data_IF_050832258347
#
_entry.id   IF_050832258347
#
_cell.length_a   1.000
_cell.length_b   1.000
_cell.length_c   1.000
_cell.angle_alpha   90.00
_cell.angle_beta   90.00
_cell.angle_gamma   90.00
#
_symmetry.space_group_name_H-M   'P 1'
#
loop_
_entity.id
_entity.type
_entity.pdbx_description
1 polymer ?
#
# COMPACT_ATOMS: atom_id res chain seq x y z
N UNK A 1 29.43 11.45 -24.47
CA UNK A 1 30.18 11.18 -23.89
C UNK A 1 29.59 10.77 -22.62
N UNK A 2 29.12 9.18 -22.57
CA UNK A 2 28.58 9.36 -21.62
C UNK A 2 29.46 8.69 -20.70
N UNK A 3 29.85 8.83 -19.21
CA UNK A 3 30.60 7.71 -18.35
C UNK A 3 29.57 6.85 -17.97
N UNK A 4 30.45 5.88 -18.13
CA UNK A 4 30.43 4.52 -17.45
C UNK A 4 30.79 4.47 -16.29
N UNK A 5 30.12 4.76 -15.43
CA UNK A 5 30.44 4.56 -13.90
C UNK A 5 29.94 3.61 -13.63
N UNK A 6 30.20 2.21 -12.81
CA UNK A 6 29.98 0.94 -12.42
C UNK A 6 29.34 1.89 -10.65
N UNK A 7 27.67 1.12 -10.57
CA UNK A 7 27.61 1.63 -9.25
C UNK A 7 27.17 0.16 -8.64
N UNK A 8 27.71 -0.07 -7.41
CA UNK A 8 28.12 -0.69 -6.36
C UNK A 8 26.63 -0.68 -5.56
N UNK A 9 25.94 -1.99 -5.64
CA UNK A 9 24.59 -1.81 -4.44
C UNK A 9 25.15 -1.85 -2.87
N UNK A 10 24.26 -1.68 -2.02
CA UNK A 10 24.57 -1.93 -0.24
C UNK A 10 24.80 -3.50 -0.46
N UNK A 11 24.39 -4.53 -1.22
CA UNK A 11 24.46 -5.83 -1.40
C UNK A 11 25.83 -6.07 -2.46
N UNK A 12 26.82 -5.26 -2.50
CA UNK A 12 28.15 -5.89 -3.42
C UNK A 12 28.11 -6.14 -4.66
N UNK A 13 26.72 -6.16 -5.21
CA UNK A 13 26.89 -6.32 -6.51
C UNK A 13 27.03 -4.60 -7.31
N UNK A 14 27.91 -5.02 -8.51
CA UNK A 14 28.28 -4.51 -9.37
C UNK A 14 27.29 -3.99 -10.69
N UNK A 15 26.55 -2.70 -11.07
CA UNK A 15 25.75 -2.93 -11.75
C UNK A 15 26.26 -1.52 -12.68
N UNK A 16 25.80 -2.00 -14.15
CA UNK A 16 26.32 -0.31 -15.07
C UNK A 16 24.97 0.54 -14.90
N UNK A 17 25.52 1.58 -14.80
CA UNK A 17 24.52 3.08 -14.60
C UNK A 17 23.37 2.90 -15.56
N UNK A 18 23.35 2.49 -16.93
CA UNK A 18 22.12 2.53 -17.84
C UNK A 18 21.14 1.13 -17.42
N UNK A 19 21.70 0.38 -16.72
CA UNK A 19 20.62 -0.82 -16.47
C UNK A 19 20.52 -0.47 -15.06
N UNK A 20 21.17 0.03 -14.30
CA UNK A 20 20.58 0.34 -12.75
C UNK A 20 19.31 1.60 -12.97
N UNK A 21 19.70 2.49 -13.83
CA UNK A 21 18.19 3.09 -14.55
C UNK A 21 17.04 2.52 -14.54
N UNK A 22 17.40 1.59 -15.45
CA UNK A 22 15.72 0.78 -16.00
C UNK A 22 15.03 -0.29 -14.89
N UNK A 23 16.28 -0.72 -13.93
CA UNK A 23 15.33 -1.45 -13.34
C UNK A 23 14.50 -0.28 -11.80
N UNK A 24 15.47 0.54 -11.56
CA UNK A 24 14.51 1.42 -10.74
C UNK A 24 13.09 1.91 -11.45
N UNK A 25 12.96 1.82 -12.91
CA UNK A 25 11.77 2.76 -13.75
C UNK A 25 10.57 1.55 -13.40
N UNK A 26 11.35 0.36 -13.47
CA UNK A 26 10.34 -0.98 -13.35
C UNK A 26 10.08 -1.15 -11.93
N UNK A 27 10.97 -0.67 -10.95
CA UNK A 27 10.11 -0.88 -9.68
C UNK A 27 9.22 0.44 -9.52
N UNK A 28 9.72 1.50 -9.79
CA UNK A 28 8.70 2.40 -9.53
C UNK A 28 7.49 2.61 -9.88
N UNK A 29 7.56 1.99 -11.27
CA UNK A 29 6.06 1.39 -11.93
C UNK A 29 5.49 0.39 -11.13
N UNK A 30 5.93 -0.19 -10.33
CA UNK A 30 4.81 -1.33 -9.50
C UNK A 30 4.54 -0.61 -8.38
N UNK A 31 5.65 0.24 -7.98
CA UNK A 31 5.34 0.92 -6.55
C UNK A 31 3.76 1.79 -6.97
N UNK A 32 3.85 2.35 -7.94
CA UNK A 32 3.27 3.50 -7.95
C UNK A 32 1.42 2.86 -8.44
N UNK A 33 1.48 1.66 -9.56
CA UNK A 33 0.72 0.93 -9.62
C UNK A 33 -0.23 0.38 -8.14
N UNK A 34 0.87 -0.03 -7.24
CA UNK A 34 0.47 -0.58 -6.08
C UNK A 34 -0.60 0.54 -5.17
N UNK A 35 -0.09 1.63 -5.28
CA UNK A 35 -0.11 3.26 -4.58
C UNK A 35 -1.23 3.66 -5.32
N UNK A 36 -1.74 3.62 -6.61
CA UNK A 36 -2.93 3.74 -6.86
C UNK A 36 -3.90 2.90 -6.81
N UNK A 37 -4.13 1.72 -6.72
CA UNK A 37 -5.26 0.98 -6.42
C UNK A 37 -5.28 1.00 -5.02
N UNK A 38 -4.26 1.40 -4.04
CA UNK A 38 -4.62 1.86 -2.33
C UNK A 38 -5.44 2.62 -2.16
N UNK A 39 -5.11 3.69 -3.20
CA UNK A 39 -5.63 5.19 -3.23
C UNK A 39 -7.52 4.73 -3.80
N UNK A 40 -7.49 3.98 -4.84
CA UNK A 40 -8.61 3.85 -5.24
C UNK A 40 -9.88 3.50 -4.51
N UNK A 41 -9.06 1.70 -3.48
CA UNK A 41 -9.10 1.55 -2.26
C UNK A 41 -10.05 2.27 -1.36
N UNK A 42 -9.14 3.39 -1.00
CA UNK A 42 -9.51 4.42 0.22
C UNK A 42 -10.12 5.17 -0.44
N UNK A 43 -10.52 5.84 -1.83
CA UNK A 43 -11.76 6.77 -2.23
C UNK A 43 -13.13 6.01 -2.16
N UNK A 44 -12.96 4.54 -2.21
CA UNK A 44 -14.42 3.94 -2.28
C UNK A 44 -14.74 3.31 -1.20
N UNK A 45 -13.67 3.46 -0.44
CA UNK A 45 -14.45 2.96 1.04
C UNK A 45 -14.37 4.38 1.63
N UNK A 46 -13.86 5.75 1.49
CA UNK A 46 -14.73 7.21 2.12
C UNK A 46 -15.38 6.83 1.40
N UNK A 47 -16.42 7.10 0.10
CA UNK A 47 -17.17 7.44 -0.59
C UNK A 47 -18.75 6.16 0.28
N UNK A 48 -18.11 5.17 0.39
CA UNK A 48 -19.37 4.46 1.56
C UNK A 48 -18.97 4.47 2.76
N UNK A 49 -18.07 5.41 3.97
CA UNK A 49 -18.39 5.58 5.06
C UNK A 49 -19.16 7.20 5.54
N UNK A 50 -18.75 7.99 4.48
CA UNK A 50 -19.27 9.60 4.45
C UNK A 50 -20.94 9.59 4.83
N UNK A 51 -21.82 9.07 4.36
CA UNK A 51 -23.38 8.83 4.40
C UNK A 51 -23.47 8.23 5.57
N UNK A 52 -22.41 7.22 6.08
CA UNK A 52 -22.80 6.67 7.71
C UNK A 52 -22.43 7.25 8.78
N UNK A 53 -21.51 8.50 8.99
CA UNK A 53 -21.35 9.33 9.87
C UNK A 53 -22.25 11.01 10.28
N UNK A 54 -22.89 10.95 9.15
CA UNK A 54 -24.13 12.42 9.08
C UNK A 54 -25.44 12.06 9.52
N UNK A 55 -25.98 11.22 10.37
CA UNK A 55 -27.48 11.25 10.22
C UNK A 55 -26.97 10.77 12.33
N UNK A 56 -26.08 11.40 12.89
CA UNK A 56 -26.08 11.33 14.50
C UNK A 56 -26.42 12.86 14.77
N UNK A 57 -27.81 13.30 14.46
CA UNK A 57 -28.10 14.28 15.03
C UNK A 57 -28.19 14.47 16.40
N UNK A 58 -27.16 15.89 16.70
CA UNK A 58 -26.90 15.88 18.23
C UNK A 58 -28.00 15.80 19.15
N UNK A 59 -29.11 16.04 19.04
CA UNK A 59 -30.74 15.82 19.46
C UNK A 59 -30.70 14.69 19.82
N UNK A 60 -30.49 13.14 18.87
CA UNK A 60 -30.18 12.22 19.57
C UNK A 60 -29.60 11.49 20.61
N UNK A 61 -28.97 12.54 21.34
CA UNK A 61 -28.43 11.98 22.42
C UNK A 61 -28.97 12.77 23.55
N UNK A 62 -29.64 13.95 23.64
CA UNK A 62 -30.18 14.47 24.66
C UNK A 62 -31.66 14.02 24.87
N UNK A 63 -32.31 13.68 23.61
CA UNK A 63 -33.71 13.18 23.89
C UNK A 63 -34.27 11.73 24.74
N UNK A 64 -33.12 11.44 25.15
CA UNK A 64 -33.68 9.69 25.79
C UNK A 64 -34.20 9.21 25.06
N UNK A 65 -34.32 8.88 23.97
CA UNK A 65 -34.95 8.67 22.91
C UNK A 65 -34.26 6.79 22.59
N UNK A 66 -34.10 6.11 22.93
CA UNK A 66 -33.82 4.71 23.12
C UNK A 66 -32.97 4.92 21.12
N UNK A 67 -31.92 4.74 21.50
CA UNK A 67 -30.73 4.41 20.33
C UNK A 67 -31.66 3.87 18.90
N UNK A 68 -32.46 4.57 18.04
CA UNK A 68 -33.08 4.08 16.72
C UNK A 68 -32.31 2.65 16.27
N UNK A 69 -32.80 1.37 16.38
CA UNK A 69 -32.47 0.35 16.23
C UNK A 69 -31.05 0.10 15.34
N UNK A 70 -30.67 0.09 15.46
CA UNK A 70 -28.76 0.55 14.45
C UNK A 70 -29.41 -0.65 13.76
N UNK A 71 -29.94 -0.80 12.20
CA UNK A 71 -30.63 -1.87 11.43
C UNK A 71 -29.36 -2.03 10.37
N UNK A 72 -28.45 -2.71 11.51
CA UNK A 72 -26.75 -2.87 10.70
C UNK A 72 -27.48 -3.75 9.44
N UNK A 73 -27.35 -3.06 8.35
CA UNK A 73 -26.99 -3.42 7.07
C UNK A 73 -26.23 -4.25 6.70
N UNK A 74 -26.63 -5.56 6.58
CA UNK A 74 -25.43 -6.45 5.75
C UNK A 74 -24.62 -6.22 4.61
N UNK A 75 -25.61 -5.86 3.64
CA UNK A 75 -24.74 -5.55 2.25
C UNK A 75 -23.91 -3.67 2.78
N UNK A 76 -24.11 -2.69 3.63
CA UNK A 76 -23.18 -1.77 3.93
C UNK A 76 -21.69 -2.42 5.25
N UNK A 77 -22.21 -3.63 5.57
CA UNK A 77 -20.88 -4.67 6.66
C UNK A 77 -20.07 -5.16 5.33
N UNK A 78 -20.74 -6.22 4.51
CA UNK A 78 -20.10 -6.89 3.31
C UNK A 78 -19.03 -5.65 2.47
N UNK A 79 -20.01 -4.71 2.18
CA UNK A 79 -19.24 -3.40 1.13
C UNK A 79 -18.05 -2.88 2.24
N UNK A 80 -17.63 -2.63 3.56
CA UNK A 80 -17.16 -2.22 4.35
C UNK A 80 -15.83 -2.69 4.10
N UNK A 81 -16.13 -4.10 5.17
CA UNK A 81 -15.04 -5.48 5.00
C UNK A 81 -14.31 -5.85 3.59
N UNK A 82 -15.20 -5.39 2.53
CA UNK A 82 -14.72 -5.54 1.02
C UNK A 82 -13.57 -4.33 1.16
N UNK A 83 -13.81 -3.33 1.46
CA UNK A 83 -12.82 -1.84 1.49
C UNK A 83 -11.60 -2.20 2.17
N UNK A 84 -11.80 -2.36 3.11
CA UNK A 84 -11.17 -2.42 4.39
C UNK A 84 -9.92 -3.74 3.84
N UNK A 85 -10.33 -4.61 3.67
CA UNK A 85 -9.87 -5.96 3.11
C UNK A 85 -8.46 -5.14 1.74
N UNK A 86 -9.24 -4.62 0.81
CA UNK A 86 -8.41 -3.99 -0.29
C UNK A 86 -8.08 -3.03 0.31
N UNK A 87 -7.78 -1.92 0.79
CA UNK A 87 -7.63 -1.17 1.57
C UNK A 87 -5.81 -1.60 2.49
N UNK A 88 -5.93 -2.58 3.64
CA UNK A 88 -4.81 -3.15 3.70
C UNK A 88 -4.34 -3.99 2.88
N UNK A 89 -4.74 -4.78 2.21
CA UNK A 89 -3.88 -5.63 0.79
C UNK A 89 -2.88 -4.47 0.13
N UNK A 90 -3.89 -3.37 -0.09
CA UNK A 90 -3.14 -2.28 -1.30
C UNK A 90 -2.09 -1.28 -0.01
N UNK A 91 -2.26 -1.45 0.93
CA UNK A 91 -1.34 -0.70 2.18
C UNK A 91 0.24 -1.65 2.47
N UNK A 92 -0.50 -2.80 2.10
CA UNK A 92 0.75 -4.25 2.40
C UNK A 92 1.75 -3.99 1.37
N UNK A 93 1.00 -4.08 -0.17
CA UNK A 93 1.35 -4.76 -1.36
C UNK A 93 2.63 -2.83 -1.40
N UNK A 94 2.25 -1.73 -1.27
CA UNK A 94 2.75 -0.30 -0.94
C UNK A 94 4.03 -0.47 -0.14
N UNK A 95 3.82 -1.04 0.80
CA UNK A 95 5.07 -1.28 1.60
C UNK A 95 5.73 -2.24 1.15
N UNK A 96 5.48 -3.53 0.70
CA UNK A 96 6.59 -4.57 0.41
C UNK A 96 7.15 -3.64 -0.90
N UNK A 97 6.54 -3.44 -1.82
CA UNK A 97 7.27 -2.53 -3.39
C UNK A 97 8.14 -1.38 -2.84
N UNK A 98 7.63 -0.96 -1.67
CA UNK A 98 8.22 0.28 -1.39
C UNK A 98 9.74 0.17 -0.55
N UNK A 99 9.74 -1.05 0.34
CA UNK A 99 10.76 -1.27 0.86
C UNK A 99 11.78 -2.09 -0.30
N UNK A 100 11.42 -2.91 -1.53
CA UNK A 100 12.24 -3.59 -2.52
C UNK A 100 12.45 -2.25 -3.73
N UNK A 101 11.98 -1.13 -3.74
CA UNK A 101 12.35 0.00 -3.96
C UNK A 101 13.64 1.08 -3.55
N UNK A 102 13.24 0.66 -2.38
CA UNK A 102 14.63 2.01 -0.87
C UNK A 102 15.72 0.65 -1.03
N UNK A 103 15.28 -0.60 -0.85
CA UNK A 103 16.95 -1.53 -0.75
C UNK A 103 17.11 -1.94 -2.42
N UNK A 104 16.40 -1.06 -3.62
CA UNK A 104 16.89 -1.73 -4.98
C UNK A 104 17.01 -2.94 -5.14
N UNK A 105 16.20 -4.12 -4.23
CA UNK A 105 15.67 -5.47 -4.62
C UNK A 105 15.47 -5.97 -6.09
N UNK A 106 15.56 -6.32 -7.12
CA UNK A 106 15.24 -7.12 -7.88
C UNK A 106 14.80 -8.24 -8.42
N UNK A 107 15.54 -9.36 -7.53
CA UNK A 107 15.68 -10.55 -7.89
C UNK A 107 15.39 -10.99 -6.26
N UNK A 108 14.49 -12.63 -6.49
CA UNK A 108 14.78 -13.40 -5.29
C UNK A 108 15.70 -13.76 -5.07
N UNK A 109 16.67 -14.12 -5.48
CA UNK A 109 18.18 -14.52 -5.02
C UNK A 109 18.94 -13.40 -4.10
N UNK A 110 18.79 -12.39 -4.70
CA UNK A 110 19.22 -10.59 -4.13
C UNK A 110 18.96 -10.66 -2.85
N UNK A 111 17.48 -11.49 -2.59
CA UNK A 111 16.64 -11.48 -1.16
C UNK A 111 17.43 -12.21 -0.24
N UNK A 112 17.59 -13.53 -1.10
CA UNK A 112 18.05 -14.81 -0.65
C UNK A 112 19.86 -14.40 0.02
N UNK A 113 20.00 -13.72 -0.73
CA UNK A 113 21.69 -13.33 -0.10
C UNK A 113 21.41 -12.37 1.22
N UNK A 114 20.65 -11.28 1.19
CA UNK A 114 20.98 -10.58 2.29
C UNK A 114 19.87 -11.31 3.47
N UNK A 115 19.16 -12.09 3.42
CA UNK A 115 18.25 -12.34 4.57
C UNK A 115 19.75 -13.81 5.17
N UNK A 116 20.67 -14.33 4.26
CA UNK A 116 21.68 -14.95 4.52
C UNK A 116 22.65 -14.57 5.55
N UNK A 117 23.28 -13.00 5.02
CA UNK A 117 24.00 -12.63 5.55
C UNK A 117 23.62 -11.86 6.75
N UNK A 118 22.56 -11.48 6.90
CA UNK A 118 22.10 -10.84 8.18
C UNK A 118 21.50 -12.17 9.19
N UNK A 119 21.89 -13.35 8.72
CA UNK A 119 22.50 -14.26 9.61
C UNK A 119 23.56 -14.85 10.52
N UNK A 120 24.35 -13.95 10.53
CA UNK A 120 26.14 -13.36 11.17
C UNK A 120 26.18 -12.50 11.74
#
# INVERSE_FOLDING_TARGET
>A
MSKSGVLQTPWGETLMVPEYKHRRKVQMIKFFGSALLTLASARYLQSKLKPVVIKTNPLQFYSGVRLANVRVDNRLLCSTVGGITGFTLGTLSMGVFGTCWHLDISSNDEFKKMLTDTKV
#
